data_IF_899590702922
#
_entry.id   IF_899590702922
#
_cell.length_a   1.000
_cell.length_b   1.000
_cell.length_c   1.000
_cell.angle_alpha   90.00
_cell.angle_beta   90.00
_cell.angle_gamma   90.00
#
_symmetry.space_group_name_H-M   'P 1'
#
loop_
_entity.id
_entity.type
_entity.pdbx_description
1 polymer ?
#
# COMPACT_ATOMS: atom_id res chain seq x y z
N UNK A 1 -22.38 -6.84 23.54
CA UNK A 1 -22.43 -5.29 23.73
C UNK A 1 -22.75 -4.43 22.60
N UNK A 2 -23.92 -4.17 22.39
CA UNK A 2 -24.51 -3.16 20.68
C UNK A 2 -22.92 -2.14 20.77
N UNK A 3 -22.70 -1.89 19.59
CA UNK A 3 -21.59 -0.71 18.74
C UNK A 3 -22.87 0.87 19.64
N UNK A 4 -21.88 1.81 19.81
CA UNK A 4 -22.54 2.96 20.21
C UNK A 4 -23.28 3.17 18.80
N UNK A 5 -24.31 4.23 19.20
CA UNK A 5 -25.07 4.76 17.78
C UNK A 5 -24.19 6.12 17.82
N UNK A 6 -24.67 6.36 16.49
CA UNK A 6 -24.02 8.18 15.87
C UNK A 6 -23.89 8.87 16.79
N UNK A 7 -25.82 9.32 17.41
CA UNK A 7 -26.38 9.76 18.44
C UNK A 7 -25.47 10.26 19.68
N UNK A 8 -24.99 9.16 20.05
CA UNK A 8 -24.14 8.70 21.23
C UNK A 8 -22.98 9.22 21.06
N UNK A 9 -22.55 8.68 20.26
CA UNK A 9 -20.87 9.10 19.80
C UNK A 9 -20.97 10.58 19.80
N UNK A 10 -21.83 11.02 19.34
CA UNK A 10 -22.37 12.81 19.22
C UNK A 10 -22.13 13.32 20.25
N UNK A 11 -22.99 12.85 21.47
CA UNK A 11 -23.13 13.50 22.63
C UNK A 11 -21.78 13.32 22.63
N UNK A 12 -21.42 12.06 23.47
CA UNK A 12 -19.95 11.91 24.32
C UNK A 12 -18.89 12.70 23.65
N UNK A 13 -18.46 12.82 22.11
CA UNK A 13 -17.96 14.21 21.71
C UNK A 13 -18.03 15.62 21.84
N UNK A 14 -19.15 16.14 22.27
CA UNK A 14 -19.21 16.97 23.08
C UNK A 14 -18.44 17.18 24.22
N UNK A 15 -18.00 16.63 25.33
CA UNK A 15 -17.37 16.20 26.17
C UNK A 15 -15.99 16.75 25.95
N UNK A 16 -15.67 16.99 24.49
CA UNK A 16 -14.05 16.81 24.17
C UNK A 16 -13.25 16.12 24.99
N UNK A 17 -13.31 14.96 25.14
CA UNK A 17 -12.31 13.89 24.89
C UNK A 17 -11.76 13.29 23.80
N UNK A 18 -10.39 13.28 23.37
CA UNK A 18 -9.81 12.90 22.31
C UNK A 18 -10.50 11.84 21.18
N UNK A 19 -10.51 10.67 22.25
CA UNK A 19 -10.85 9.28 21.98
C UNK A 19 -12.15 9.29 21.48
N UNK A 20 -13.01 10.25 22.33
CA UNK A 20 -14.96 10.09 21.64
C UNK A 20 -15.07 10.74 20.27
N UNK A 21 -14.02 12.04 20.15
CA UNK A 21 -13.95 13.11 18.90
C UNK A 21 -13.30 11.49 18.12
N UNK A 22 -12.15 10.89 18.12
CA UNK A 22 -11.89 9.97 17.06
C UNK A 22 -12.74 8.95 16.89
N UNK A 23 -13.41 8.46 17.90
CA UNK A 23 -14.40 7.15 17.58
C UNK A 23 -15.79 7.86 16.61
N UNK A 24 -16.20 9.55 17.18
CA UNK A 24 -17.24 9.85 16.22
C UNK A 24 -16.80 10.25 14.78
N UNK A 25 -15.32 10.19 14.74
CA UNK A 25 -14.93 10.13 13.14
C UNK A 25 -15.14 9.29 12.18
N UNK A 26 -14.17 7.82 13.00
CA UNK A 26 -14.67 6.74 12.70
C UNK A 26 -15.76 6.23 11.94
N UNK A 27 -16.37 7.33 12.70
CA UNK A 27 -18.52 6.46 12.61
C UNK A 27 -18.83 7.12 11.52
N UNK A 28 -18.60 8.13 11.53
CA UNK A 28 -18.89 9.22 9.95
C UNK A 28 -18.04 9.10 8.41
N UNK A 29 -17.06 8.10 8.83
CA UNK A 29 -16.44 7.89 7.42
C UNK A 29 -17.35 6.91 7.56
N UNK A 30 -17.66 5.67 8.09
CA UNK A 30 -18.75 4.55 7.44
C UNK A 30 -19.61 5.00 7.55
N UNK A 31 -20.41 6.03 7.39
CA UNK A 31 -21.60 6.53 7.18
C UNK A 31 -21.18 7.69 5.78
N UNK A 32 -20.11 7.30 5.54
CA UNK A 32 -19.95 8.46 4.44
C UNK A 32 -20.13 9.86 4.13
N UNK A 33 -20.01 10.20 5.74
CA UNK A 33 -19.78 11.82 6.48
C UNK A 33 -18.20 12.29 6.21
N UNK A 34 -17.71 12.28 4.98
CA UNK A 34 -16.27 12.25 4.95
C UNK A 34 -15.95 13.94 5.82
N UNK A 35 -16.45 14.91 5.02
CA UNK A 35 -16.07 16.58 5.64
C UNK A 35 -16.62 16.72 7.15
N UNK A 36 -17.34 15.94 7.70
CA UNK A 36 -17.42 15.92 9.30
C UNK A 36 -16.84 15.16 9.79
N UNK A 37 -16.52 13.97 9.16
CA UNK A 37 -14.96 13.17 9.75
C UNK A 37 -13.93 14.08 10.04
N UNK A 38 -13.22 14.44 8.73
CA UNK A 38 -12.24 15.74 8.54
C UNK A 38 -12.30 16.50 10.26
N UNK A 39 -13.68 17.31 10.04
CA UNK A 39 -13.53 18.07 10.91
C UNK A 39 -13.24 17.70 12.48
N UNK A 40 -14.04 16.30 13.13
CA UNK A 40 -13.68 15.88 14.19
C UNK A 40 -12.21 15.19 14.76
N UNK A 41 -11.85 14.38 13.23
CA UNK A 41 -10.36 14.44 13.47
C UNK A 41 -9.65 15.53 13.67
N UNK A 42 -9.52 16.79 13.16
CA UNK A 42 -8.47 17.97 13.41
C UNK A 42 -8.73 18.34 14.36
N UNK A 43 -10.01 18.51 15.64
CA UNK A 43 -10.02 18.44 16.46
C UNK A 43 -9.65 17.92 17.80
N UNK A 44 -9.50 16.53 17.43
CA UNK A 44 -9.16 15.52 18.28
C UNK A 44 -7.51 15.26 18.40
N UNK A 45 -6.84 16.11 16.46
CA UNK A 45 -5.81 15.64 16.89
C UNK A 45 -5.14 16.61 17.33
N UNK A 46 -5.53 18.09 17.30
CA UNK A 46 -5.47 19.68 17.72
C UNK A 46 -5.36 19.24 19.37
N UNK A 47 -6.39 18.08 19.76
CA UNK A 47 -6.27 17.69 21.75
C UNK A 47 -4.94 16.87 21.76
N UNK A 48 -3.89 16.46 20.85
CA UNK A 48 -3.15 15.54 21.06
C UNK A 48 -3.42 13.84 20.82
N UNK A 49 -4.40 13.62 20.09
CA UNK A 49 -4.63 11.99 19.80
C UNK A 49 -3.94 11.65 18.50
N UNK A 50 -3.01 11.22 18.84
CA UNK A 50 -2.27 10.56 17.45
C UNK A 50 -3.03 9.86 16.43
N UNK A 51 -4.29 8.86 16.91
CA UNK A 51 -4.65 8.45 16.02
C UNK A 51 -5.48 9.22 15.29
N UNK A 52 -6.39 10.08 15.62
CA UNK A 52 -6.78 11.25 15.10
C UNK A 52 -5.99 12.10 14.11
N UNK A 53 -5.05 12.44 14.50
CA UNK A 53 -3.41 12.88 13.34
C UNK A 53 -3.50 12.28 12.22
N UNK A 54 -3.33 10.82 12.88
CA UNK A 54 -3.20 9.59 11.73
C UNK A 54 -4.04 9.78 10.31
N UNK A 55 -5.52 9.80 11.21
CA UNK A 55 -6.72 9.67 9.85
C UNK A 55 -7.02 10.70 9.52
N UNK A 56 -6.76 12.34 10.27
CA UNK A 56 -6.80 13.35 9.47
C UNK A 56 -5.68 13.86 8.21
N UNK A 57 -4.34 13.11 8.64
CA UNK A 57 -3.32 13.25 7.55
C UNK A 57 -2.99 12.38 6.33
N UNK A 58 -4.24 11.00 6.51
CA UNK A 58 -4.70 10.30 5.57
C UNK A 58 -5.61 11.19 4.88
N UNK A 59 -6.47 11.57 5.39
CA UNK A 59 -7.44 12.13 5.12
C UNK A 59 -6.80 13.42 3.85
N UNK A 60 -6.42 14.17 4.34
CA UNK A 60 -5.77 15.48 3.89
C UNK A 60 -4.88 14.88 2.63
N UNK A 61 -4.20 14.05 3.01
CA UNK A 61 -3.04 13.54 1.97
C UNK A 61 -3.49 13.07 0.41
N UNK A 62 -5.09 12.25 0.65
CA UNK A 62 -5.61 11.39 -0.49
C UNK A 62 -7.17 12.69 -0.77
N UNK A 63 -7.16 13.60 -0.26
CA UNK A 63 -8.22 14.66 -0.29
C UNK A 63 -9.29 13.89 -0.17
N UNK A 64 -9.81 13.19 1.20
CA UNK A 64 -10.72 12.79 1.41
C UNK A 64 -11.50 13.78 2.05
N UNK A 65 -12.87 14.06 1.35
CA UNK A 65 -13.26 15.01 2.45
C UNK A 65 -12.92 16.37 2.29
N UNK A 66 -12.08 16.80 1.44
CA UNK A 66 -11.13 17.97 1.16
C UNK A 66 -10.64 17.96 -0.15
N UNK A 67 -10.07 19.30 -0.89
CA UNK A 67 -8.75 18.98 -0.99
C UNK A 67 -7.52 18.47 -0.90
N UNK A 68 -6.98 18.15 -1.47
CA UNK A 68 -5.63 17.15 -1.11
C UNK A 68 -4.52 18.84 -0.81
N UNK A 69 -4.05 17.83 0.85
CA UNK A 69 -2.91 19.01 1.32
C UNK A 69 -2.13 18.10 1.84
N UNK A 70 -1.00 17.69 1.57
CA UNK A 70 0.06 16.90 1.46
C UNK A 70 1.17 17.87 2.58
N UNK A 71 1.41 18.87 2.79
CA UNK A 71 1.58 19.48 4.03
C UNK A 71 1.24 19.59 5.30
N UNK A 72 -0.31 19.92 5.17
CA UNK A 72 -0.77 19.48 6.54
C UNK A 72 -1.11 18.12 7.10
N UNK A 73 -0.78 17.15 6.05
CA UNK A 73 -0.98 15.76 6.05
C UNK A 73 0.37 15.24 6.89
N UNK A 74 1.88 15.57 6.68
CA UNK A 74 3.43 15.79 6.57
C UNK A 74 2.97 15.90 8.29
N UNK A 75 2.90 17.31 8.49
CA UNK A 75 2.64 17.90 9.63
C UNK A 75 2.07 17.18 11.03
N UNK A 76 0.53 16.72 10.82
CA UNK A 76 -0.46 15.55 11.53
C UNK A 76 0.91 14.08 11.71
N UNK A 77 1.39 13.69 10.64
CA UNK A 77 2.07 12.56 10.42
C UNK A 77 3.67 13.27 11.73
N UNK A 78 4.15 13.89 11.14
CA UNK A 78 5.44 14.13 12.10
C UNK A 78 5.06 14.41 13.71
N UNK A 79 3.61 14.86 14.01
CA UNK A 79 3.33 14.91 15.28
C UNK A 79 3.44 13.23 15.55
N UNK A 80 2.28 12.80 15.25
CA UNK A 80 1.83 11.12 15.70
C UNK A 80 3.24 10.65 15.83
N UNK A 81 4.38 10.65 15.03
CA UNK A 81 5.90 10.24 14.69
C UNK A 81 6.43 10.54 16.20
N UNK A 82 6.49 11.75 16.40
CA UNK A 82 7.01 12.34 17.66
C UNK A 82 5.95 11.40 18.81
N UNK A 83 4.68 11.18 19.00
CA UNK A 83 4.59 9.97 19.69
C UNK A 83 4.53 8.87 19.61
N UNK A 84 5.88 8.32 18.88
CA UNK A 84 5.98 6.74 18.64
C UNK A 84 5.34 5.93 17.96
N UNK A 85 4.41 6.63 17.44
CA UNK A 85 3.13 6.19 16.81
C UNK A 85 3.71 5.22 15.57
N UNK A 86 3.83 3.81 15.59
CA UNK A 86 4.45 3.20 14.13
C UNK A 86 4.00 3.46 12.70
N UNK A 87 2.18 3.83 12.72
CA UNK A 87 1.71 4.14 11.44
C UNK A 87 1.94 5.21 10.86
N UNK A 88 2.67 6.41 11.95
CA UNK A 88 3.25 7.73 11.41
C UNK A 88 4.42 7.75 10.97
N UNK A 89 5.05 6.82 10.98
CA UNK A 89 6.99 6.49 10.60
C UNK A 89 6.22 5.59 9.64
N UNK A 90 5.34 4.73 9.16
CA UNK A 90 5.25 3.89 7.52
C UNK A 90 4.23 4.60 6.37
N UNK A 91 3.86 6.01 6.93
CA UNK A 91 3.30 6.72 6.38
C UNK A 91 4.01 7.80 5.86
N UNK A 92 4.98 8.32 6.59
CA UNK A 92 6.11 9.40 5.62
C UNK A 92 7.18 8.25 4.85
N UNK A 93 6.91 7.12 5.81
CA UNK A 93 7.61 6.52 4.74
C UNK A 93 7.95 6.04 3.50
N UNK A 94 6.16 6.01 3.19
CA UNK A 94 5.66 5.68 1.44
C UNK A 94 5.70 6.95 1.30
N UNK A 95 5.21 7.98 1.48
CA UNK A 95 5.24 9.05 1.54
C UNK A 95 6.05 9.85 0.57
N UNK A 96 7.65 9.29 1.19
CA UNK A 96 8.66 9.31 0.53
C UNK A 96 8.99 8.57 -0.63
N UNK A 97 7.81 7.99 -1.24
CA UNK A 97 8.37 6.96 -2.54
C UNK A 97 7.66 8.37 -3.45
N UNK A 98 8.55 8.90 -4.14
CA UNK A 98 8.17 10.01 -5.48
C UNK A 98 9.34 9.38 -6.55
N UNK A 99 8.73 9.98 -7.39
CA UNK A 99 8.90 9.84 -9.19
C UNK A 99 10.59 10.30 -9.49
N UNK A 100 11.16 11.26 -8.42
CA UNK A 100 12.36 11.74 -8.33
C UNK A 100 13.00 11.18 -7.99
N UNK A 101 12.51 10.37 -7.02
CA UNK A 101 13.83 9.39 -6.12
C UNK A 101 13.10 7.92 -5.95
N UNK A 102 14.38 7.26 -7.01
CA UNK A 102 14.25 5.76 -7.46
C UNK A 102 14.90 5.05 -6.18
N UNK A 103 14.95 5.68 -4.83
CA UNK A 103 15.96 4.98 -4.04
C UNK A 103 15.52 5.69 -2.69
N UNK A 104 14.82 4.93 -1.95
CA UNK A 104 14.41 5.69 -0.35
C UNK A 104 15.54 6.39 0.10
N UNK A 105 15.55 7.33 0.74
CA UNK A 105 16.71 7.93 1.34
C UNK A 105 16.74 7.34 3.00
N UNK A 106 17.71 7.63 3.62
CA UNK A 106 17.96 7.21 4.81
C UNK A 106 16.87 7.68 6.34
N UNK A 107 16.40 8.53 6.02
CA UNK A 107 15.19 9.02 6.69
C UNK A 107 14.07 8.14 6.78
N UNK A 108 13.83 7.82 5.56
CA UNK A 108 12.55 7.39 5.24
C UNK A 108 12.78 5.64 5.47
N UNK A 109 14.03 4.81 5.11
CA UNK A 109 14.10 3.67 5.52
C UNK A 109 14.35 3.53 6.97
N UNK A 110 14.92 4.57 7.48
CA UNK A 110 15.37 4.00 9.12
C UNK A 110 13.56 4.36 9.59
N UNK A 111 12.55 5.06 9.26
CA UNK A 111 10.99 5.29 9.45
C UNK A 111 10.46 3.99 9.16
N UNK A 112 10.38 3.41 8.06
CA UNK A 112 10.10 2.16 7.96
C UNK A 112 10.60 0.82 8.68
N UNK A 113 12.30 1.30 8.89
CA UNK A 113 12.31 0.00 10.02
C UNK A 113 11.84 0.17 11.44
N UNK A 114 11.81 1.30 12.09
CA UNK A 114 11.23 2.09 13.27
C UNK A 114 10.17 1.15 13.27
N UNK A 115 9.35 1.24 12.07
CA UNK A 115 7.82 0.55 12.64
C UNK A 115 7.28 -0.76 12.66
N UNK A 116 8.61 -1.62 11.81
CA UNK A 116 8.74 -3.16 12.00
C UNK A 116 9.65 -2.97 13.26
N UNK A 117 10.57 -2.54 13.80
CA UNK A 117 11.30 -3.26 15.03
C UNK A 117 9.82 -3.09 16.09
N UNK A 118 8.63 -2.81 16.15
CA UNK A 118 7.56 -2.20 17.28
C UNK A 118 6.82 -3.42 16.51
N UNK A 119 6.48 -4.47 15.14
CA UNK A 119 5.81 -5.03 14.87
C UNK A 119 4.74 -4.62 14.30
N UNK A 120 4.84 -3.18 13.66
CA UNK A 120 4.05 -2.89 13.01
C UNK A 120 3.40 -3.75 11.39
N UNK A 121 2.44 -4.09 11.57
CA UNK A 121 2.34 -5.39 10.05
C UNK A 121 2.64 -5.07 8.94
N UNK A 122 1.71 -4.09 8.54
CA UNK A 122 2.12 -3.10 7.26
C UNK A 122 4.01 -3.22 7.05
N UNK A 123 4.78 -2.64 8.11
CA UNK A 123 5.74 -2.48 7.60
C UNK A 123 6.73 -3.87 7.65
N UNK A 124 6.07 -4.46 8.42
CA UNK A 124 7.11 -5.94 8.53
C UNK A 124 6.48 -6.45 7.04
N UNK A 125 5.82 -6.71 6.35
CA UNK A 125 5.38 -7.27 5.49
C UNK A 125 5.65 -6.00 4.26
N UNK A 126 5.79 -4.85 4.03
CA UNK A 126 6.56 -4.31 2.84
C UNK A 126 8.42 -4.63 3.35
N UNK A 127 8.81 -4.66 4.20
CA UNK A 127 10.30 -4.68 4.49
C UNK A 127 10.55 -6.22 3.74
N UNK A 128 9.21 -7.36 4.28
CA UNK A 128 9.35 -9.03 3.42
C UNK A 128 9.38 -8.85 2.05
N UNK A 129 8.64 -8.23 1.54
CA UNK A 129 8.38 -7.87 -0.05
C UNK A 129 9.95 -7.30 -0.41
N UNK A 130 10.41 -6.13 0.18
CA UNK A 130 11.95 -5.33 -0.75
C UNK A 130 12.67 -7.11 -0.08
N UNK A 131 12.94 -7.48 0.84
CA UNK A 131 13.74 -9.01 1.03
C UNK A 131 13.70 -9.73 -0.06
N UNK A 132 12.27 -10.50 -0.04
CA UNK A 132 11.01 -11.31 -1.06
C UNK A 132 12.16 -11.07 -2.94
N UNK A 133 12.04 -9.66 -2.79
CA UNK A 133 12.83 -9.42 -4.30
C UNK A 133 14.32 -9.78 -4.44
N UNK A 134 14.97 -10.10 -3.55
CA UNK A 134 16.29 -10.40 -3.71
C UNK A 134 16.76 -11.63 -3.57
N UNK A 135 17.16 -12.29 -4.55
CA UNK A 135 17.85 -14.15 -5.08
C UNK A 135 19.09 -14.39 -4.08
N UNK A 136 18.40 -14.02 -2.97
CA UNK A 136 20.07 -14.33 -1.98
C UNK A 136 19.31 -15.46 -0.70
N UNK A 137 19.71 -16.64 -0.48
CA UNK A 137 19.37 -17.41 0.94
C UNK A 137 19.02 -16.61 1.99
N UNK A 138 20.16 -15.40 2.45
CA UNK A 138 19.72 -14.88 3.78
C UNK A 138 18.50 -13.86 3.28
N UNK A 139 18.60 -13.06 2.27
CA UNK A 139 16.97 -12.73 1.77
C UNK A 139 15.67 -13.34 2.42
N UNK A 140 16.11 -14.34 1.28
CA UNK A 140 14.90 -15.22 0.95
C UNK A 140 14.09 -15.90 2.59
N UNK A 141 15.23 -15.80 3.45
CA UNK A 141 15.28 -16.61 4.66
C UNK A 141 14.15 -15.36 5.18
N UNK A 142 14.86 -14.06 5.30
CA UNK A 142 14.21 -12.79 6.04
C UNK A 142 12.60 -12.33 5.50
N UNK A 143 12.82 -12.63 4.19
CA UNK A 143 11.52 -12.43 4.05
C UNK A 143 10.31 -13.03 4.49
N UNK A 144 10.37 -14.92 4.91
CA UNK A 144 9.64 -15.62 5.11
C UNK A 144 8.98 -14.75 6.48
N UNK A 145 10.57 -14.75 7.31
CA UNK A 145 10.37 -14.73 8.89
C UNK A 145 9.72 -13.01 9.21
N UNK A 146 10.11 -12.15 8.26
CA UNK A 146 9.12 -10.99 8.48
C UNK A 146 7.52 -10.99 7.83
N UNK A 147 6.92 -12.31 7.22
CA UNK A 147 5.97 -12.32 7.11
C UNK A 147 5.22 -13.37 8.07
N UNK A 148 5.93 -14.12 8.52
CA UNK A 148 5.55 -14.76 9.90
C UNK A 148 5.18 -14.01 10.88
N UNK A 149 6.45 -12.61 11.33
CA UNK A 149 6.18 -11.70 12.69
C UNK A 149 4.36 -11.02 12.07
N UNK A 150 4.66 -10.70 10.80
CA UNK A 150 3.40 -9.69 10.21
C UNK A 150 1.89 -10.78 10.58
N UNK A 151 2.18 -11.72 10.13
CA UNK A 151 0.83 -13.03 9.63
C UNK A 151 0.77 -13.14 11.42
N UNK A 152 1.57 -13.03 12.58
CA UNK A 152 1.53 -13.31 13.81
C UNK A 152 0.78 -12.39 14.79
N UNK A 153 1.16 -11.02 13.98
CA UNK A 153 0.14 -9.49 14.31
C UNK A 153 -0.93 -9.26 13.82
N UNK A 154 -1.50 -10.06 13.00
CA UNK A 154 -3.16 -10.14 12.48
C UNK A 154 -2.72 -9.61 11.15
N UNK A 155 -2.03 -9.39 10.11
CA UNK A 155 -2.14 -9.31 8.82
C UNK A 155 -1.73 -10.59 7.97
N UNK A 156 -3.56 -10.23 7.37
CA UNK A 156 -4.26 -11.19 6.54
C UNK A 156 -3.66 -11.22 5.09
N UNK A 157 -3.03 -10.37 4.69
CA UNK A 157 -2.42 -10.10 3.44
C UNK A 157 -0.67 -11.09 3.62
N UNK A 158 -0.28 -10.44 4.68
CA UNK A 158 1.14 -11.18 5.35
C UNK A 158 0.78 -12.88 5.02
N UNK A 159 -0.12 -12.90 5.94
CA UNK A 159 -0.42 -14.27 6.04
C UNK A 159 -1.06 -15.25 4.37
N UNK A 160 -1.35 -14.72 3.89
CA UNK A 160 -1.32 -15.35 2.49
C UNK A 160 -0.39 -15.38 2.00
N UNK A 161 0.62 -14.36 1.83
CA UNK A 161 1.47 -14.26 0.72
C UNK A 161 2.96 -15.17 1.56
N UNK A 162 2.95 -16.01 2.89
CA UNK A 162 3.32 -16.66 4.09
C UNK A 162 2.58 -17.99 3.03
N UNK A 163 1.54 -17.93 3.15
CA UNK A 163 0.80 -19.51 2.81
C UNK A 163 1.26 -19.77 1.29
N UNK A 164 1.41 -18.91 0.11
CA UNK A 164 2.05 -19.25 -1.07
C UNK A 164 3.06 -19.67 -1.70
N UNK A 165 4.32 -19.18 -0.19
CA UNK A 165 5.56 -19.36 -0.26
C UNK A 165 6.07 -20.74 0.69
N UNK A 166 5.17 -20.88 1.16
CA UNK A 166 5.05 -22.45 1.96
C UNK A 166 4.39 -23.57 0.58
N UNK A 167 3.60 -23.01 0.13
CA UNK A 167 3.21 -23.89 -0.92
C UNK A 167 4.08 -24.18 -2.28
N UNK A 168 5.03 -23.32 -1.94
CA UNK A 168 6.08 -23.04 -3.40
C UNK A 168 7.75 -23.56 -2.91
N UNK A 169 8.01 -23.52 -1.49
CA UNK A 169 8.79 -23.62 -0.98
C UNK A 169 9.85 -22.49 -1.48
N UNK A 170 9.55 -21.37 -1.39
CA UNK A 170 10.35 -19.94 -1.75
C UNK A 170 11.01 -19.26 -0.34
N UNK A 171 12.16 -19.57 -0.62
CA UNK A 171 13.05 -19.41 0.88
C UNK A 171 13.31 -20.36 2.25
N UNK A 172 12.10 -21.69 1.97
CA UNK A 172 12.17 -22.38 2.67
C UNK A 172 12.06 -23.71 2.46
N UNK A 173 12.34 -24.84 2.52
CA UNK A 173 11.26 -26.13 2.61
C UNK A 173 9.64 -26.43 1.88
N UNK A 174 9.36 -26.71 0.96
CA UNK A 174 7.85 -26.16 1.45
C UNK A 174 7.28 -27.53 1.85
N UNK A 175 5.80 -26.87 2.31
CA UNK A 175 5.37 -27.14 3.77
C UNK A 175 3.19 -26.97 2.98
N UNK A 176 3.25 -27.94 2.28
CA UNK A 176 1.79 -27.34 1.86
C UNK A 176 0.92 -28.14 3.37
N UNK A 177 1.13 -28.39 3.92
CA UNK A 177 -0.32 -28.87 4.70
C UNK A 177 -0.28 -27.34 6.18
N UNK A 178 0.95 -26.85 5.93
CA UNK A 178 0.68 -26.00 7.12
C UNK A 178 0.26 -24.35 5.85
N UNK A 179 0.68 -24.45 4.80
CA UNK A 179 0.14 -23.59 4.09
C UNK A 179 -1.64 -23.68 3.93
N UNK A 180 -1.81 -25.02 3.48
CA UNK A 180 -3.33 -24.87 3.75
C UNK A 180 -3.94 -24.63 4.71
N UNK A 181 -3.56 -24.78 6.03
CA UNK A 181 -4.27 -24.58 7.39
C UNK A 181 -4.24 -23.08 7.09
N UNK A 182 -3.23 -22.27 6.83
CA UNK A 182 -2.94 -20.73 6.88
C UNK A 182 -4.21 -20.24 5.78
N UNK A 183 -4.27 -21.19 4.97
CA UNK A 183 -5.30 -20.47 3.75
C UNK A 183 -7.00 -20.81 4.19
N UNK A 184 -7.07 -22.08 4.60
CA UNK A 184 -8.48 -22.55 5.50
C UNK A 184 -8.74 -21.02 6.48
N UNK A 185 -7.77 -20.67 6.89
CA UNK A 185 -8.08 -19.43 8.11
C UNK A 185 -8.24 -18.06 7.54
N UNK A 186 -7.83 -17.94 6.08
CA UNK A 186 -8.01 -16.63 5.39
C UNK A 186 -9.56 -17.11 4.45
N UNK A 187 -9.98 -18.34 4.18
CA UNK A 187 -11.19 -18.18 3.90
C UNK A 187 -12.58 -17.16 3.97
N UNK A 188 -12.80 -17.50 5.22
CA UNK A 188 -13.55 -16.14 5.68
C UNK A 188 -13.67 -14.46 5.38
N UNK A 189 -11.65 -14.25 5.38
CA UNK A 189 -11.77 -12.62 4.47
C UNK A 189 -12.26 -13.21 2.90
N UNK A 190 -12.60 -13.81 1.95
CA UNK A 190 -12.67 -14.16 0.86
C UNK A 190 -11.20 -14.03 0.33
N UNK A 191 -9.94 -14.78 1.03
CA UNK A 191 -9.10 -15.25 0.71
C UNK A 191 -8.54 -16.50 0.25
N UNK A 192 -7.82 -16.64 -0.92
CA UNK A 192 -7.59 -18.18 -1.39
C UNK A 192 -6.24 -18.20 -1.74
N UNK A 193 -6.09 -19.28 -2.10
CA UNK A 193 -4.74 -19.72 -2.82
C UNK A 193 -4.78 -19.01 -4.48
N UNK A 194 -3.70 -18.42 -4.90
CA UNK A 194 -3.67 -17.65 -6.06
C UNK A 194 -3.45 -18.62 -7.05
N UNK A 195 -3.59 -18.77 -8.18
CA UNK A 195 -3.40 -19.81 -9.28
C UNK A 195 -1.84 -19.45 -9.57
N UNK A 196 -1.68 -20.89 -10.16
CA UNK A 196 0.45 -21.04 -10.55
C UNK A 196 0.67 -19.64 -11.42
N UNK A 197 1.38 -18.57 -11.29
CA UNK A 197 1.79 -17.74 -12.32
C UNK A 197 2.95 -18.20 -12.44
N UNK A 198 3.65 -17.97 -13.43
CA UNK A 198 4.91 -18.48 -13.41
C UNK A 198 5.84 -17.25 -13.23
N UNK A 199 6.63 -16.67 -12.28
CA UNK A 199 7.12 -15.55 -12.04
C UNK A 199 8.89 -15.44 -12.28
N UNK A 200 9.43 -14.60 -12.85
CA UNK A 200 10.73 -14.24 -13.13
C UNK A 200 11.51 -14.58 -11.79
N UNK A 201 12.00 -14.66 -11.53
CA UNK A 201 13.10 -15.29 -10.48
C UNK A 201 13.36 -13.85 -9.63
N UNK A 202 13.80 -13.63 -8.35
CA UNK A 202 14.30 -12.64 -7.55
C UNK A 202 15.29 -12.17 -8.52
N UNK A 203 15.76 -10.71 -7.70
CA UNK A 203 16.43 -9.62 -8.45
C UNK A 203 18.10 -10.37 -8.02
N UNK A 204 18.94 -10.49 -8.94
CA UNK A 204 20.69 -10.86 -8.12
C UNK A 204 20.84 -9.58 -7.50
N UNK A 205 21.76 -10.23 -6.02
CA UNK A 205 22.42 -9.45 -5.26
C UNK A 205 22.86 -8.08 -5.77
N UNK A 206 22.37 -7.09 -5.87
CA UNK A 206 23.12 -5.45 -6.13
C UNK A 206 23.90 -5.04 -4.77
N UNK A 207 25.32 -4.16 -4.72
CA UNK A 207 26.09 -3.39 -4.05
C UNK A 207 25.27 -2.53 -3.29
N UNK A 208 24.44 -1.89 -3.87
CA UNK A 208 23.80 -1.00 -2.91
C UNK A 208 22.36 -2.14 -1.97
N UNK A 209 22.82 -1.46 -1.10
CA UNK A 209 21.68 -2.30 0.09
C UNK A 209 20.73 -1.32 0.51
N UNK A 210 20.53 -0.30 -0.26
CA UNK A 210 18.99 0.87 0.12
C UNK A 210 17.95 0.02 -0.66
N UNK A 211 16.92 0.51 -0.41
CA UNK A 211 15.28 0.35 -1.04
C UNK A 211 15.29 1.05 -2.44
N UNK A 212 15.75 0.68 -3.39
CA UNK A 212 15.63 0.39 -4.72
C UNK A 212 14.05 0.49 -5.31
N UNK A 213 14.04 1.69 -6.34
CA UNK A 213 12.37 1.38 -6.95
C UNK A 213 13.36 1.58 -8.54
N UNK A 214 14.16 0.84 -9.02
CA UNK A 214 14.23 1.09 -10.62
C UNK A 214 13.84 -0.28 -11.14
N UNK A 215 13.98 -0.27 -12.70
CA UNK A 215 13.61 -1.32 -13.28
C UNK A 215 14.72 -2.69 -13.20
N UNK A 216 14.50 -3.66 -12.96
CA UNK A 216 15.62 -4.24 -12.91
C UNK A 216 16.54 -4.60 -14.08
N UNK A 217 15.78 -4.28 -15.13
CA UNK A 217 16.52 -4.81 -16.79
C UNK A 217 16.04 -3.19 -17.72
N UNK A 218 17.13 -3.05 -18.35
CA UNK A 218 16.34 -1.87 -19.39
C UNK A 218 15.54 -2.43 -20.31
N UNK A 219 14.58 -1.37 -21.02
CA UNK A 219 13.95 -1.73 -21.88
C UNK A 219 14.13 -2.74 -23.38
N UNK A 220 13.92 -3.43 -23.92
CA UNK A 220 14.52 -4.39 -24.94
C UNK A 220 13.28 -3.79 -26.23
N UNK A 221 13.64 -2.89 -27.29
CA UNK A 221 12.92 -3.02 -28.24
C UNK A 221 13.16 -4.10 -29.07
N UNK A 222 11.07 -4.23 -29.01
CA UNK A 222 10.75 -5.04 -29.78
C UNK A 222 10.06 -4.92 -31.47
N UNK A 223 9.65 -3.56 -31.52
CA UNK A 223 9.64 -2.74 -32.87
C UNK A 223 9.74 -1.40 -32.67
N UNK A 224 9.92 -0.46 -34.17
CA UNK A 224 10.38 0.96 -34.03
C UNK A 224 9.37 1.78 -34.68
N UNK A 225 8.24 1.33 -35.18
CA UNK A 225 6.98 1.91 -35.70
C UNK A 225 5.44 1.16 -36.10
N UNK A 226 4.95 0.83 -34.74
CA UNK A 226 5.06 1.96 -33.54
C UNK A 226 6.46 1.68 -32.93
N UNK A 227 6.78 2.29 -31.94
CA UNK A 227 8.03 1.82 -30.84
C UNK A 227 6.79 1.06 -29.93
N UNK A 228 7.56 -0.47 -30.15
CA UNK A 228 7.41 -1.57 -28.77
C UNK A 228 8.68 -1.74 -28.24
N UNK A 229 8.68 -1.52 -26.76
CA UNK A 229 9.32 -1.72 -25.49
C UNK A 229 9.20 -2.62 -24.50
N UNK A 230 9.70 -3.89 -24.55
CA UNK A 230 9.19 -4.87 -23.60
C UNK A 230 10.71 -4.22 -22.51
N UNK A 231 10.04 -4.27 -21.47
CA UNK A 231 10.62 -4.28 -19.59
C UNK A 231 10.47 -5.72 -19.11
N UNK A 232 11.32 -6.70 -18.47
CA UNK A 232 11.10 -7.67 -17.72
C UNK A 232 11.95 -8.10 -16.96
N UNK A 233 11.64 -8.32 -16.02
CA UNK A 233 11.38 -8.27 -14.47
C UNK A 233 10.99 -6.64 -13.33
N UNK A 234 10.42 -6.20 -13.67
CA UNK A 234 9.70 -5.07 -13.20
C UNK A 234 9.24 -5.59 -11.80
N UNK A 235 7.86 -6.61 -11.36
CA UNK A 235 7.37 -6.77 -10.45
C UNK A 235 7.89 -7.82 -10.09
N UNK A 236 8.13 -8.49 -8.64
CA UNK A 236 8.57 -9.83 -7.98
C UNK A 236 7.13 -10.65 -8.15
N UNK A 237 7.11 -11.72 -7.41
CA UNK A 237 6.29 -12.87 -7.05
C UNK A 237 5.36 -12.19 -5.92
N UNK A 238 6.13 -11.58 -4.31
CA UNK A 238 5.29 -11.23 -4.04
C UNK A 238 4.50 -10.09 -4.17
N UNK A 239 5.28 -8.95 -4.74
CA UNK A 239 4.19 -7.58 -5.33
C UNK A 239 3.58 -8.02 -6.01
N UNK A 240 3.71 -9.05 -7.28
CA UNK A 240 2.56 -9.58 -8.15
C UNK A 240 0.83 -10.02 -7.24
N UNK A 241 1.34 -10.73 -6.21
CA UNK A 241 0.87 -11.78 -5.28
C UNK A 241 -0.37 -10.74 -4.45
N UNK A 242 0.16 -9.89 -3.73
CA UNK A 242 0.08 -8.78 -3.13
C UNK A 242 -0.69 -7.56 -3.97
N UNK A 243 -0.29 -7.50 -5.31
CA UNK A 243 -1.25 -6.56 -5.93
C UNK A 243 -2.63 -7.15 -6.47
N UNK A 244 -2.68 -8.65 -6.24
CA UNK A 244 -3.99 -9.63 -6.96
C UNK A 244 -4.68 -9.71 -5.39
N UNK A 245 -3.69 -9.55 -4.54
CA UNK A 245 -5.04 -9.58 -3.05
C UNK A 245 -5.82 -8.52 -2.89
N UNK A 246 -4.95 -7.07 -3.05
CA UNK A 246 -5.58 -6.12 -2.93
C UNK A 246 -6.62 -5.63 -3.94
N UNK A 247 -6.21 -6.11 -5.79
CA UNK A 247 -7.09 -5.84 -6.55
C UNK A 247 -8.59 -6.86 -6.43
N UNK A 248 -8.73 -7.89 -6.17
CA UNK A 248 -9.24 -8.90 -5.94
C UNK A 248 -10.87 -8.62 -5.34
N UNK A 249 -10.69 -7.99 -3.91
CA UNK A 249 -12.30 -7.25 -3.26
C UNK A 249 -12.64 -6.08 -4.45
N UNK A 250 -12.09 -5.27 -5.07
CA UNK A 250 -12.37 -4.08 -5.87
C UNK A 250 -12.82 -4.63 -7.68
N UNK A 251 -12.80 -6.10 -8.30
CA UNK A 251 -12.41 -5.98 -9.63
C UNK A 251 -13.98 -6.17 -9.60
N UNK A 252 -14.20 -5.75 -11.15
CA UNK A 252 -15.72 -4.98 -11.94
C UNK A 252 -15.09 -5.85 -13.27
N UNK A 253 -16.33 -6.24 -13.48
CA UNK A 253 -15.88 -6.34 -15.10
C UNK A 253 -15.81 -5.40 -16.25
N UNK A 254 -14.99 -5.72 -17.05
CA UNK A 254 -14.43 -4.38 -17.64
C UNK A 254 -15.50 -3.95 -18.72
N UNK A 255 -15.65 -3.30 -19.12
CA UNK A 255 -17.01 -2.04 -19.86
C UNK A 255 -16.14 -1.00 -20.63
N UNK A 256 -16.85 -1.67 -22.16
CA UNK A 256 -16.07 -0.58 -22.83
C UNK A 256 -17.28 0.37 -23.51
N UNK A 257 -16.34 1.80 -23.62
CA UNK A 257 -17.51 2.76 -24.34
C UNK A 257 -16.77 2.50 -25.89
N UNK A 258 -17.87 2.49 -26.44
CA UNK A 258 -17.60 2.77 -27.93
C UNK A 258 -16.89 4.02 -28.54
N UNK A 259 -16.21 4.35 -29.27
CA UNK A 259 -15.92 5.79 -29.38
C UNK A 259 -16.75 6.37 -30.62
N UNK A 260 -17.83 5.40 -31.23
CA UNK A 260 -18.23 6.18 -32.20
C UNK A 260 -19.74 6.36 -31.70
N UNK A 261 -20.40 5.92 -30.24
CA UNK A 261 -21.55 6.14 -30.35
C UNK A 261 -21.58 6.17 -28.58
N UNK A 262 -20.59 6.11 -28.20
CA UNK A 262 -20.26 6.87 -26.97
C UNK A 262 -21.34 6.08 -25.87
N UNK A 263 -21.73 4.65 -26.14
CA UNK A 263 -22.30 3.59 -25.86
C UNK A 263 -21.71 2.61 -24.56
N UNK A 264 -21.66 2.82 -23.58
CA UNK A 264 -21.07 1.50 -22.90
C UNK A 264 -21.41 -0.14 -23.12
N UNK A 265 -20.81 -0.54 -24.02
CA UNK A 265 -21.17 -2.03 -24.71
C UNK A 265 -20.18 -2.95 -23.82
N UNK A 266 -20.79 -4.22 -23.37
CA UNK A 266 -20.38 -5.34 -22.80
C UNK A 266 -19.77 -6.05 -24.06
N UNK A 267 -18.75 -6.51 -24.33
CA UNK A 267 -18.30 -6.83 -25.48
C UNK A 267 -18.30 -8.99 -25.15
N UNK A 268 -19.04 -9.26 -25.91
CA UNK A 268 -18.95 -10.68 -24.91
C UNK A 268 -17.61 -11.50 -25.48
N UNK A 269 -16.71 -10.99 -26.06
CA UNK A 269 -15.20 -11.29 -26.55
C UNK A 269 -14.26 -11.06 -25.33
N UNK A 270 -14.60 -9.94 -24.51
CA UNK A 270 -13.72 -9.71 -23.43
C UNK A 270 -14.51 -10.37 -21.73
N UNK A 271 -13.10 -11.21 -21.47
CA UNK A 271 -13.81 -11.79 -20.96
C UNK A 271 -12.61 -11.07 -19.08
N UNK A 272 -11.92 -10.09 -19.60
CA UNK A 272 -11.35 -9.15 -18.57
C UNK A 272 -12.04 -8.09 -17.40
N UNK A 273 -11.70 -8.69 -16.42
CA UNK A 273 -11.86 -7.97 -14.98
C UNK A 273 -10.91 -6.62 -14.71
N UNK A 274 -11.35 -5.13 -14.30
CA UNK A 274 -10.10 -4.50 -13.67
C UNK A 274 -10.61 -4.31 -12.47
N UNK A 275 -9.36 -3.63 -11.92
CA UNK A 275 -9.93 -2.79 -10.89
C UNK A 275 -8.69 -1.74 -10.57
N UNK A 276 -8.87 -0.09 -10.15
CA UNK A 276 -8.43 0.81 -9.76
C UNK A 276 -8.19 0.59 -7.96
N UNK A 277 -6.98 0.59 -7.71
CA UNK A 277 -6.52 0.78 -6.14
C UNK A 277 -6.40 2.30 -5.93
N UNK A 278 -7.27 2.42 -5.30
CA UNK A 278 -7.63 3.49 -4.60
C UNK A 278 -6.21 4.32 -3.81
N UNK A 279 -5.73 5.40 -3.82
CA UNK A 279 -4.90 5.92 -3.03
C UNK A 279 -5.03 5.61 -1.67
N UNK A 280 -6.35 5.57 -1.11
CA UNK A 280 -6.52 5.21 0.82
C UNK A 280 -6.15 3.18 0.66
N UNK A 281 -6.11 2.96 -0.18
CA UNK A 281 -5.97 1.31 -0.43
C UNK A 281 -4.27 0.92 -0.27
N UNK A 282 -3.79 2.35 -1.27
CA UNK A 282 -2.09 1.96 -1.32
C UNK A 282 -1.28 2.12 -0.42
N UNK A 283 -0.50 0.92 0.02
CA UNK A 283 0.21 0.45 1.11
C UNK A 283 1.68 0.81 0.58
N UNK A 284 2.83 0.78 1.44
CA UNK A 284 4.07 0.79 0.75
C UNK A 284 4.41 0.35 0.06
N UNK A 285 4.12 -1.39 -0.16
CA UNK A 285 4.52 -2.28 -1.10
C UNK A 285 3.98 -2.49 -2.76
N UNK A 286 2.66 -1.60 -2.51
CA UNK A 286 2.06 -0.91 -3.53
C UNK A 286 2.41 0.56 -4.37
N UNK A 287 3.34 1.36 -3.20
CA UNK A 287 3.42 2.45 -3.73
C UNK A 287 4.68 2.43 -4.90
N UNK A 288 5.33 0.80 -3.93
CA UNK A 288 7.13 0.74 -4.64
C UNK A 288 6.70 0.25 -6.14
N UNK A 289 5.97 -0.86 -5.91
CA UNK A 289 5.66 -1.14 -6.82
C UNK A 289 4.95 -0.34 -8.60
N UNK A 290 3.92 0.89 -8.12
CA UNK A 290 3.85 1.69 -8.87
C UNK A 290 4.69 2.48 -9.26
N UNK A 291 5.97 3.08 -8.37
CA UNK A 291 7.36 3.51 -8.72
C UNK A 291 8.03 3.06 -9.74
N UNK A 292 8.06 1.70 -9.69
CA UNK A 292 9.08 0.61 -10.75
C UNK A 292 8.56 0.70 -11.81
N UNK A 293 6.65 0.60 -11.84
CA UNK A 293 5.87 0.82 -13.17
C UNK A 293 6.14 1.91 -14.06
N UNK A 294 5.62 3.57 -13.30
CA UNK A 294 6.57 4.61 -13.96
C UNK A 294 7.35 4.64 -14.05
N UNK A 295 8.68 4.41 -13.64
CA UNK A 295 9.73 4.11 -14.04
C UNK A 295 10.08 3.43 -15.15
N UNK A 296 9.75 2.53 -15.55
CA UNK A 296 9.52 1.78 -16.53
C UNK A 296 9.14 2.42 -17.68
N UNK A 297 7.74 2.72 -17.52
CA UNK A 297 7.18 4.06 -18.44
C UNK A 297 7.93 5.31 -18.47
N UNK A 298 9.05 5.41 -18.52
CA UNK A 298 9.36 6.85 -18.25
C UNK A 298 8.31 8.11 -18.15
N UNK A 299 7.48 7.60 -17.15
CA UNK A 299 5.78 8.75 -16.82
C UNK A 299 6.32 8.88 -15.41
N UNK A 300 5.74 10.39 -15.15
CA UNK A 300 5.99 10.59 -13.55
C UNK A 300 4.33 9.92 -12.82
N UNK A 301 4.92 9.45 -11.61
CA UNK A 301 4.23 8.81 -10.53
C UNK A 301 2.93 9.44 -10.40
N UNK A 302 1.94 9.35 -10.96
CA UNK A 302 0.50 10.14 -11.08
C UNK A 302 -0.17 9.51 -9.72
N UNK A 303 -0.15 10.02 -8.83
CA UNK A 303 -0.73 10.26 -7.92
C UNK A 303 -0.05 10.63 -6.81
N UNK A 304 -0.55 12.44 -6.43
CA UNK A 304 0.73 13.21 -5.54
C UNK A 304 1.89 13.91 -6.16
N UNK A 305 1.65 14.24 -7.62
CA UNK A 305 2.35 15.71 -8.12
C UNK A 305 1.96 16.75 -7.52
N UNK A 306 2.20 18.09 -6.66
CA UNK A 306 3.59 18.35 -6.62
C UNK A 306 3.30 19.23 -5.06
N UNK A 307 4.59 18.95 -4.39
CA UNK A 307 4.69 19.42 -2.75
C UNK A 307 6.27 20.13 -2.38
N UNK A 308 7.45 18.84 -3.09
CA UNK A 308 7.76 18.78 -2.36
C UNK A 308 9.59 19.08 -3.81
N UNK A 309 9.16 20.21 -3.95
CA UNK A 309 10.26 20.69 -4.81
C UNK A 309 10.43 22.35 -4.95
N UNK A 310 11.27 23.47 -5.23
CA UNK A 310 11.58 24.78 -4.56
C UNK A 310 10.62 25.63 -5.76
N UNK A 311 10.02 26.36 -5.22
CA UNK A 311 9.08 27.22 -6.22
C UNK A 311 9.93 27.93 -7.05
N UNK A 312 10.14 27.19 -8.58
CA UNK A 312 10.79 27.91 -9.71
C UNK A 312 9.68 28.96 -9.72
N UNK A 313 9.51 30.30 -9.75
CA UNK A 313 9.01 31.30 -10.83
C UNK A 313 9.01 31.21 -11.79
N UNK A 314 8.02 31.45 -12.46
CA UNK A 314 7.66 31.58 -13.82
C UNK A 314 8.38 33.11 -14.31
N UNK A 315 8.96 33.33 -15.08
CA UNK A 315 9.81 34.17 -15.56
C UNK A 315 8.99 34.05 -17.65
#
# INVERSE_FOLDING_TARGET
MQAPSLQQLAHAAQSAQPAAMTALGHALVRAGQTEQALDWYMRSAAAGDAIAQIEAGRMLAYGVGCEVDVAQALEHWQHAERQNVASACYLLATLAITDDRLTLDTQAESRLHAAAAVDYPPALRALAIQHGRIDHPAQQRSCVALLERAAAAGDALAAALLAERLLRGEGIPPQPEAAAQLLRQLQPLGIAASPAVRITPPDPVGDDQRIGFAARHGATRRHDAPVIEEVCGVLSADECRLLMLLARPHLRASEVVDADDASTRRAPIRTSRGATLDPILEDFAARAAQARVAACAQLPLTHARSAVGPVLRAG
#
